data_IF_176228776424
#
_entry.id   IF_176228776424
#
_cell.length_a   1.000
_cell.length_b   1.000
_cell.length_c   1.000
_cell.angle_alpha   90.00
_cell.angle_beta   90.00
_cell.angle_gamma   90.00
#
_symmetry.space_group_name_H-M   'P 1'
#
loop_
_entity.id
_entity.type
_entity.pdbx_description
1 polymer ?
#
# COMPACT_ATOMS: atom_id res chain seq x y z
N UNK A 1 10.32 16.12 5.00
CA UNK A 1 11.53 15.03 4.88
C UNK A 1 12.15 14.31 3.54
N UNK A 2 12.81 14.63 3.42
CA UNK A 2 13.13 14.08 1.52
C UNK A 2 13.57 12.27 1.82
N UNK A 3 12.18 11.41 1.63
CA UNK A 3 12.70 9.96 1.72
C UNK A 3 13.77 9.45 1.56
N UNK A 4 14.47 9.81 0.79
CA UNK A 4 16.00 9.03 0.49
C UNK A 4 16.75 9.63 2.01
N UNK A 5 17.07 10.71 1.98
CA UNK A 5 17.13 11.04 3.98
C UNK A 5 16.76 9.85 4.70
N UNK A 6 15.31 9.97 4.65
CA UNK A 6 14.54 9.00 5.64
C UNK A 6 15.44 7.13 5.62
N UNK A 7 15.50 6.78 4.16
CA UNK A 7 15.56 5.33 3.81
C UNK A 7 17.39 5.15 4.18
N UNK A 8 18.06 6.53 4.12
CA UNK A 8 19.54 6.71 4.27
C UNK A 8 19.80 6.13 6.06
N UNK A 9 19.28 7.31 6.76
CA UNK A 9 19.42 7.17 7.99
C UNK A 9 18.79 5.97 8.44
N UNK A 10 17.44 5.26 8.09
CA UNK A 10 17.19 4.13 8.44
C UNK A 10 17.96 2.84 8.37
N UNK A 11 18.79 3.03 7.05
CA UNK A 11 20.03 1.87 6.81
C UNK A 11 21.03 1.90 7.71
N UNK A 12 21.78 3.22 7.55
CA UNK A 12 22.31 3.96 8.54
C UNK A 12 22.05 2.94 10.38
N UNK A 13 20.97 3.64 10.50
CA UNK A 13 20.71 3.24 12.10
C UNK A 13 20.96 1.37 12.18
N UNK A 14 20.29 0.78 11.32
CA UNK A 14 20.37 -0.83 11.37
C UNK A 14 21.95 -1.45 11.08
N UNK A 15 22.53 -0.41 10.29
CA UNK A 15 23.97 -1.21 10.58
C UNK A 15 24.82 -0.59 11.69
N UNK A 16 24.53 0.24 12.35
CA UNK A 16 25.15 0.89 13.94
C UNK A 16 24.33 -0.34 14.72
N UNK A 17 23.39 -0.53 14.91
CA UNK A 17 22.58 -1.73 15.44
C UNK A 17 23.12 -3.00 15.66
N UNK A 18 23.79 -3.07 14.14
CA UNK A 18 24.45 -4.63 13.88
C UNK A 18 26.09 -4.95 14.23
N UNK A 19 26.53 -3.63 14.18
CA UNK A 19 27.50 -3.52 14.77
C UNK A 19 27.90 -3.29 16.42
N UNK A 20 26.76 -2.73 16.98
CA UNK A 20 26.67 -2.68 18.64
C UNK A 20 26.54 -3.92 19.16
N UNK A 21 25.57 -5.03 18.45
CA UNK A 21 25.25 -6.23 18.69
C UNK A 21 26.29 -6.88 19.05
N UNK A 22 27.15 -7.24 17.55
CA UNK A 22 28.36 -7.90 17.26
C UNK A 22 29.41 -7.51 18.34
N UNK A 23 29.90 -6.14 18.61
CA UNK A 23 30.38 -6.18 19.75
C UNK A 23 29.96 -6.56 21.35
N UNK A 24 28.85 -5.90 21.44
CA UNK A 24 28.41 -6.37 22.86
C UNK A 24 28.53 -8.28 22.72
N UNK A 25 28.29 -8.79 21.86
CA UNK A 25 28.67 -10.33 21.97
C UNK A 25 30.03 -10.91 21.75
N UNK A 26 31.12 -10.05 21.38
CA UNK A 26 32.61 -10.07 21.35
C UNK A 26 32.76 -10.37 22.92
N UNK A 27 32.31 -8.91 23.69
CA UNK A 27 32.16 -8.52 24.97
C UNK A 27 32.07 -9.80 25.89
N UNK A 28 31.10 -10.54 25.62
CA UNK A 28 30.10 -11.62 26.29
C UNK A 28 30.83 -12.54 26.06
N UNK A 29 31.54 -12.78 24.54
CA UNK A 29 32.65 -14.46 24.85
C UNK A 29 34.02 -13.95 25.72
N UNK A 30 34.22 -12.89 25.37
CA UNK A 30 35.28 -12.45 26.32
C UNK A 30 35.52 -12.80 27.66
N UNK A 31 34.27 -11.83 28.56
CA UNK A 31 34.34 -11.70 29.56
C UNK A 31 33.64 -13.13 30.71
N UNK A 32 32.78 -14.04 29.82
CA UNK A 32 32.82 -15.09 30.48
C UNK A 32 33.34 -16.58 29.76
N UNK A 33 34.29 -16.15 29.22
CA UNK A 33 35.62 -17.13 28.44
C UNK A 33 34.32 -18.89 27.96
N UNK A 34 33.35 -18.22 27.09
CA UNK A 34 32.77 -19.55 26.33
C UNK A 34 33.65 -20.19 25.14
N UNK A 35 33.13 -21.21 25.85
CA UNK A 35 34.10 -22.54 24.55
C UNK A 35 33.33 -22.31 23.36
N UNK A 36 34.13 -22.62 22.06
CA UNK A 36 34.29 -22.29 21.01
C UNK A 36 32.86 -22.61 20.66
N UNK A 37 32.63 -23.76 20.87
CA UNK A 37 31.26 -24.51 20.56
C UNK A 37 30.21 -23.36 20.81
N UNK A 38 29.91 -22.88 21.81
CA UNK A 38 28.88 -22.18 22.51
C UNK A 38 29.16 -20.76 21.81
N UNK A 39 30.79 -20.12 21.93
CA UNK A 39 30.64 -19.43 20.71
C UNK A 39 29.96 -19.06 19.51
N UNK A 40 30.75 -20.27 18.75
CA UNK A 40 30.15 -20.49 17.11
C UNK A 40 28.78 -20.26 16.98
N UNK A 41 27.73 -21.06 18.13
CA UNK A 41 26.68 -21.32 18.55
C UNK A 41 26.07 -20.01 18.09
N UNK A 42 26.30 -18.94 19.06
CA UNK A 42 25.47 -17.54 19.29
C UNK A 42 26.13 -16.91 18.31
N UNK A 43 27.40 -16.81 17.82
CA UNK A 43 27.37 -16.08 16.51
C UNK A 43 26.57 -15.93 15.46
N UNK A 44 26.49 -17.45 15.04
CA UNK A 44 25.40 -18.33 14.25
C UNK A 44 23.69 -17.99 13.96
N UNK A 45 23.64 -17.70 15.44
CA UNK A 45 21.89 -17.53 16.09
C UNK A 45 21.90 -15.99 15.65
N UNK A 46 23.11 -15.42 16.21
CA UNK A 46 22.77 -13.80 15.63
C UNK A 46 22.79 -13.48 14.50
N UNK A 47 23.61 -13.88 13.23
CA UNK A 47 23.66 -13.73 11.88
C UNK A 47 22.67 -14.01 11.97
N UNK A 48 21.98 -15.23 12.04
CA UNK A 48 20.24 -15.11 11.52
C UNK A 48 19.56 -14.98 11.46
N UNK A 49 19.01 -14.23 13.02
CA UNK A 49 17.97 -13.15 12.90
C UNK A 49 18.26 -11.87 12.34
N UNK A 50 19.13 -11.42 12.45
CA UNK A 50 19.64 -10.10 11.70
C UNK A 50 19.44 -10.02 10.38
N UNK A 51 19.50 -11.46 9.35
CA UNK A 51 19.64 -11.84 7.85
C UNK A 51 18.06 -12.00 7.99
N UNK A 52 17.33 -12.43 8.63
CA UNK A 52 15.65 -12.71 8.87
C UNK A 52 14.94 -10.94 9.07
N UNK A 53 15.76 -10.56 9.67
CA UNK A 53 15.21 -8.67 10.26
C UNK A 53 15.00 -8.17 8.76
N UNK A 54 16.57 -8.48 7.81
CA UNK A 54 16.55 -7.71 6.88
C UNK A 54 15.48 -8.54 5.82
N UNK A 55 15.30 -9.57 5.54
CA UNK A 55 14.40 -10.19 4.46
C UNK A 55 13.09 -9.89 4.61
N UNK A 56 12.61 -9.81 6.33
CA UNK A 56 11.04 -9.23 6.80
C UNK A 56 10.56 -8.10 5.74
N UNK A 57 11.98 -6.82 5.65
CA UNK A 57 11.58 -5.75 4.88
C UNK A 57 11.91 -5.78 3.38
N UNK A 58 12.77 -6.58 3.01
CA UNK A 58 12.46 -6.87 1.57
C UNK A 58 11.59 -7.11 1.11
N UNK A 59 10.63 -8.13 1.73
CA UNK A 59 9.36 -8.67 1.42
C UNK A 59 8.18 -7.87 2.01
N UNK A 60 8.41 -6.81 2.28
CA UNK A 60 7.54 -5.94 2.74
C UNK A 60 7.82 -5.02 1.71
N UNK A 61 8.79 -4.57 0.99
CA UNK A 61 8.68 -3.79 0.37
C UNK A 61 8.70 -4.41 -1.23
N UNK A 62 9.16 -5.36 -1.87
CA UNK A 62 8.49 -6.68 -2.48
C UNK A 62 6.76 -6.48 -2.31
N UNK A 63 6.40 -6.74 -1.43
CA UNK A 63 4.58 -6.58 -1.40
C UNK A 63 4.40 -5.79 -1.67
N UNK A 64 4.44 -4.12 -1.29
CA UNK A 64 4.45 -3.16 -1.58
C UNK A 64 4.50 -2.49 -3.08
N UNK A 65 5.86 -3.04 -3.85
CA UNK A 65 6.08 -2.84 -5.39
C UNK A 65 5.05 -3.89 -5.73
N UNK A 66 4.59 -5.10 -5.61
CA UNK A 66 3.44 -5.94 -6.26
C UNK A 66 2.22 -5.19 -6.20
N UNK A 67 1.64 -4.73 -4.97
CA UNK A 67 0.36 -3.87 -4.59
C UNK A 67 0.66 -2.71 -5.78
N UNK A 68 1.43 -2.16 -5.82
CA UNK A 68 1.81 -0.83 -6.78
C UNK A 68 1.54 -1.01 -8.07
N UNK A 69 2.63 -2.22 -8.35
CA UNK A 69 2.21 -2.65 -9.87
C UNK A 69 1.06 -3.05 -10.52
N UNK A 70 -0.07 -3.99 -9.35
CA UNK A 70 -1.14 -4.77 -9.74
C UNK A 70 -1.91 -3.43 -10.00
N UNK A 71 -2.42 -2.60 -8.72
CA UNK A 71 -3.43 -1.72 -8.81
C UNK A 71 -3.04 -0.71 -10.10
N UNK A 72 -1.74 -0.18 -10.57
CA UNK A 72 -1.76 0.91 -11.60
C UNK A 72 -2.22 0.09 -12.63
N UNK A 73 -1.56 -1.44 -13.45
CA UNK A 73 -1.88 -1.91 -14.15
C UNK A 73 -3.12 -2.39 -14.35
N UNK A 74 -4.31 -2.79 -13.56
CA UNK A 74 -5.69 -2.62 -13.64
C UNK A 74 -6.47 -1.58 -13.73
N UNK A 75 -6.01 0.04 -13.53
CA UNK A 75 -6.28 0.77 -13.94
C UNK A 75 -5.71 1.45 -14.94
N UNK A 76 -4.75 1.12 -16.00
CA UNK A 76 -4.50 1.72 -17.01
C UNK A 76 -5.05 1.05 -18.03
N UNK A 77 -5.05 -0.06 -17.97
CA UNK A 77 -6.06 -1.82 -18.77
C UNK A 77 -7.02 -1.65 -19.20
N UNK A 78 -8.17 -1.09 -17.98
CA UNK A 78 -9.36 -1.30 -17.84
C UNK A 78 -10.92 -0.08 -17.58
N UNK A 79 -9.58 0.99 -17.29
CA UNK A 79 -10.79 1.95 -16.33
C UNK A 79 -9.95 3.26 -16.88
N UNK A 80 -8.30 3.76 -17.41
CA UNK A 80 -7.96 4.77 -17.64
C UNK A 80 -8.83 5.55 -18.75
N UNK A 81 -9.30 4.64 -19.76
CA UNK A 81 -9.62 5.31 -21.14
C UNK A 81 -11.23 5.96 -20.52
N UNK A 82 -11.70 4.95 -19.92
CA UNK A 82 -13.16 5.17 -19.37
C UNK A 82 -13.35 6.68 -18.83
N UNK A 83 -12.39 6.80 -17.84
CA UNK A 83 -12.31 7.91 -17.12
C UNK A 83 -12.13 9.18 -18.06
N UNK A 84 -11.06 9.13 -19.03
CA UNK A 84 -10.63 10.31 -19.84
C UNK A 84 -11.55 10.88 -20.79
N UNK A 85 -12.94 9.86 -21.24
CA UNK A 85 -13.95 10.11 -22.39
C UNK A 85 -14.92 10.55 -21.20
N UNK A 86 -14.88 10.15 -20.06
CA UNK A 86 -16.44 10.75 -18.80
C UNK A 86 -15.93 12.50 -18.35
N UNK A 87 -14.66 12.66 -18.77
CA UNK A 87 -14.33 13.59 -18.21
C UNK A 87 -14.31 14.80 -19.66
N UNK A 88 -14.54 14.53 -20.84
CA UNK A 88 -14.28 15.16 -22.34
C UNK A 88 -16.02 14.94 -22.48
N UNK A 89 -16.37 14.42 -21.71
CA UNK A 89 -17.96 14.09 -22.14
C UNK A 89 -19.10 14.47 -21.19
N UNK A 90 -18.50 15.50 -19.88
CA UNK A 90 -19.07 15.87 -19.12
C UNK A 90 -20.59 16.48 -18.88
N UNK A 91 -20.71 17.48 -20.24
CA UNK A 91 -21.72 18.34 -20.53
C UNK A 91 -22.84 17.63 -21.71
N UNK A 92 -22.36 15.96 -21.62
CA UNK A 92 -23.55 15.11 -22.05
C UNK A 92 -24.54 14.76 -21.67
N UNK A 93 -25.56 14.85 -21.77
CA UNK A 93 -26.64 14.08 -21.10
C UNK A 93 -27.02 12.47 -21.13
N UNK A 94 -26.50 12.07 -22.13
CA UNK A 94 -26.79 10.72 -21.95
C UNK A 94 -26.39 9.70 -21.04
N UNK A 95 -27.35 8.64 -20.34
CA UNK A 95 -26.79 7.99 -19.93
C UNK A 95 -25.51 6.82 -20.44
N UNK A 96 -24.68 6.26 -18.87
CA UNK A 96 -23.88 5.07 -19.27
C UNK A 96 -24.20 4.66 -19.61
N UNK A 97 -24.02 3.65 -20.84
CA UNK A 97 -23.74 2.50 -21.31
C UNK A 97 -23.46 1.69 -20.00
N UNK A 98 -24.46 0.21 -20.18
CA UNK A 98 -24.28 -0.70 -19.57
C UNK A 98 -22.63 -1.11 -19.29
N UNK A 99 -21.99 -1.52 -20.71
CA UNK A 99 -20.32 -1.88 -19.92
C UNK A 99 -19.97 -0.57 -19.30
N UNK A 100 -20.22 1.07 -19.67
CA UNK A 100 -19.73 1.88 -18.90
C UNK A 100 -19.37 2.20 -17.43
N UNK A 101 -20.76 1.46 -17.19
CA UNK A 101 -21.39 1.08 -16.00
C UNK A 101 -20.62 0.17 -15.18
N UNK A 102 -20.15 -0.83 -15.60
CA UNK A 102 -19.50 -1.82 -15.36
C UNK A 102 -18.25 -1.82 -14.56
N UNK A 103 -17.70 -1.39 -16.20
CA UNK A 103 -16.32 -0.80 -15.58
C UNK A 103 -15.89 0.61 -14.28
N UNK A 104 -17.05 1.27 -14.36
CA UNK A 104 -17.18 1.83 -13.27
C UNK A 104 -17.22 1.20 -11.54
N UNK A 105 -18.01 0.14 -11.74
CA UNK A 105 -18.24 -0.74 -10.56
C UNK A 105 -16.75 -1.64 -10.40
N UNK A 106 -16.36 -2.06 -11.67
CA UNK A 106 -15.03 -2.22 -11.30
C UNK A 106 -14.03 -1.41 -10.59
N UNK A 107 -14.54 -0.16 -11.29
CA UNK A 107 -13.10 0.63 -10.81
C UNK A 107 -13.63 1.11 -9.48
N UNK A 108 -14.97 1.08 -8.45
CA UNK A 108 -14.92 1.15 -7.20
C UNK A 108 -14.40 0.41 -6.07
N UNK A 109 -14.54 -1.47 -7.07
CA UNK A 109 -13.75 -2.44 -6.17
C UNK A 109 -12.37 -1.97 -6.17
N UNK A 110 -11.85 -1.69 -7.30
CA UNK A 110 -10.22 -1.32 -7.03
C UNK A 110 -10.02 -0.64 -5.91
N UNK A 111 -10.40 0.58 -5.64
CA UNK A 111 -10.69 1.65 -5.11
C UNK A 111 -10.62 1.07 -3.65
N UNK A 112 -11.36 0.22 -3.19
CA UNK A 112 -11.48 -0.78 -2.60
C UNK A 112 -10.66 -1.18 -1.77
N UNK A 113 -10.31 -1.92 -2.54
CA UNK A 113 -9.34 -2.92 -2.67
C UNK A 113 -7.88 -2.00 -2.30
N UNK A 114 -7.65 -0.99 -2.92
CA UNK A 114 -6.75 0.18 -2.54
C UNK A 114 -7.26 0.86 -0.87
N UNK A 115 -7.64 1.27 -0.38
CA UNK A 115 -8.14 1.66 0.60
C UNK A 115 -8.09 0.67 1.58
N UNK A 116 -8.20 -0.83 1.34
CA UNK A 116 -7.34 -2.12 2.17
C UNK A 116 -6.44 -1.93 2.58
N UNK A 117 -5.14 -2.44 1.35
CA UNK A 117 -4.10 -2.27 1.72
C UNK A 117 -3.47 -0.81 2.60
N UNK A 118 -4.12 0.37 2.25
CA UNK A 118 -3.69 1.22 2.64
C UNK A 118 -4.28 1.24 4.59
N UNK A 119 -5.52 1.27 4.70
CA UNK A 119 -5.55 0.59 5.63
C UNK A 119 -4.81 -0.25 6.92
N UNK A 120 -4.59 -0.85 6.25
CA UNK A 120 -3.35 -2.54 6.76
C UNK A 120 -1.94 -1.95 6.52
N UNK A 121 -1.73 -0.57 6.37
CA UNK A 121 -0.09 0.34 6.31
C UNK A 121 0.55 -0.43 5.20
N UNK A 122 0.03 -1.09 4.39
CA UNK A 122 0.91 -2.26 3.14
C UNK A 122 1.11 -0.68 1.88
N UNK A 123 -0.01 0.62 2.15
CA UNK A 123 0.95 1.44 1.01
C UNK A 123 1.38 2.34 1.45
N UNK A 124 2.22 3.40 1.51
CA UNK A 124 2.97 4.60 0.86
C UNK A 124 1.82 5.95 1.76
N UNK A 125 2.09 6.29 2.62
CA UNK A 125 0.95 7.33 2.83
C UNK A 125 0.82 8.46 1.62
N UNK A 126 1.73 8.78 0.70
CA UNK A 126 1.93 9.71 -0.16
C UNK A 126 1.56 9.24 -1.96
N UNK A 127 1.71 8.19 -1.69
CA UNK A 127 1.25 6.76 -2.54
C UNK A 127 -0.17 7.05 -2.55
N UNK A 128 -1.12 6.96 -1.60
CA UNK A 128 -2.23 6.69 -1.34
C UNK A 128 -2.90 8.05 -1.32
N UNK A 129 -2.54 8.88 -0.77
CA UNK A 129 -2.59 10.39 -1.00
C UNK A 129 -2.83 11.02 -2.71
N UNK A 130 -2.16 10.50 -3.44
CA UNK A 130 -2.24 10.86 -5.00
C UNK A 130 -3.77 10.22 -5.31
N UNK A 131 -3.62 8.81 -4.83
CA UNK A 131 -4.88 7.80 -5.43
C UNK A 131 -6.09 8.48 -4.94
N UNK A 132 -5.84 8.83 -3.57
CA UNK A 132 -7.32 9.66 -3.05
C UNK A 132 -8.00 10.75 -3.68
N UNK A 133 -6.78 11.67 -4.38
CA UNK A 133 -7.09 12.85 -5.34
C UNK A 133 -7.89 12.31 -6.40
N UNK A 134 -7.22 11.16 -6.81
CA UNK A 134 -7.69 10.58 -8.15
C UNK A 134 -8.99 10.32 -8.03
N UNK A 135 -9.53 9.48 -7.54
CA UNK A 135 -10.64 9.20 -6.89
C UNK A 135 -11.51 9.97 -6.75
N UNK A 136 -11.16 11.18 -5.81
CA UNK A 136 -12.31 12.36 -5.36
C UNK A 136 -12.29 12.89 -6.74
N UNK A 137 -11.39 13.40 -7.46
CA UNK A 137 -11.47 14.00 -9.02
C UNK A 137 -12.52 12.99 -9.48
N UNK A 138 -12.70 11.90 -9.90
CA UNK A 138 -13.27 10.89 -10.76
C UNK A 138 -14.68 10.88 -10.43
N UNK A 139 -15.03 10.39 -9.01
CA UNK A 139 -16.31 10.95 -8.07
C UNK A 139 -17.18 12.02 -8.39
N UNK A 140 -16.42 13.22 -8.70
CA UNK A 140 -17.30 14.32 -8.96
C UNK A 140 -17.87 14.36 -10.64
N UNK A 141 -16.99 13.78 -11.32
CA UNK A 141 -17.67 13.62 -12.38
C UNK A 141 -19.37 13.00 -12.54
N UNK A 142 -20.63 13.85 -12.55
CA UNK A 142 -22.02 13.50 -12.21
C UNK A 142 -22.38 12.34 -12.43
N UNK A 143 -22.04 11.48 -13.66
CA UNK A 143 -22.57 9.84 -14.01
C UNK A 143 -21.97 9.23 -12.96
N UNK A 144 -20.65 9.40 -12.70
CA UNK A 144 -20.11 8.33 -11.80
C UNK A 144 -20.56 8.51 -10.61
N UNK A 145 -20.89 9.71 -9.74
CA UNK A 145 -21.20 10.11 -8.68
C UNK A 145 -23.04 9.14 -8.42
N UNK A 146 -23.39 9.68 -9.58
CA UNK A 146 -24.46 9.19 -9.35
C UNK A 146 -24.98 7.34 -9.25
N UNK A 147 -23.86 6.52 -9.87
CA UNK A 147 -24.03 5.23 -10.02
C UNK A 147 -22.87 4.79 -8.43
N UNK A 148 -22.29 5.63 -7.79
CA UNK A 148 -21.46 5.31 -6.76
C UNK A 148 -22.79 5.83 -5.50
N UNK A 149 -23.52 6.53 -5.93
CA UNK A 149 -24.85 6.52 -4.68
C UNK A 149 -25.77 5.49 -4.68
N UNK A 150 -25.90 4.90 -5.79
CA UNK A 150 -26.83 3.75 -5.88
C UNK A 150 -26.00 2.94 -5.60
N UNK A 151 -25.00 2.35 -5.75
CA UNK A 151 -23.95 1.35 -4.85
C UNK A 151 -24.41 1.35 -3.44
N UNK A 152 -24.02 3.28 -2.70
CA UNK A 152 -24.11 2.99 -1.68
C UNK A 152 -25.57 2.83 -0.90
N UNK A 153 -26.78 2.17 -1.58
CA UNK A 153 -28.11 2.43 -1.35
C UNK A 153 -27.98 0.95 -0.16
N UNK A 154 -27.71 0.28 -0.28
CA UNK A 154 -27.70 -0.70 0.42
C UNK A 154 -26.33 -1.34 1.08
N UNK A 155 -26.95 -1.25 2.86
CA UNK A 155 -25.53 -1.75 3.85
C UNK A 155 -25.00 -2.74 3.27
N UNK A 156 -25.42 -4.12 2.60
CA UNK A 156 -24.37 -5.02 2.48
C UNK A 156 -23.66 -4.72 1.05
N UNK A 157 -24.29 -3.98 0.41
CA UNK A 157 -23.20 -2.91 -0.66
C UNK A 157 -22.07 -2.60 -0.45
N UNK A 158 -22.68 -1.40 0.34
CA UNK A 158 -21.48 -1.09 1.73
C UNK A 158 -20.54 -1.78 2.04
N UNK A 159 -20.76 -2.59 2.84
CA UNK A 159 -19.89 -3.51 3.28
C UNK A 159 -19.00 -4.87 2.40
N UNK A 160 -19.17 -4.65 1.32
CA UNK A 160 -18.34 -5.17 0.01
C UNK A 160 -17.22 -4.23 -0.21
N UNK A 161 -16.77 -3.15 0.15
CA UNK A 161 -16.30 -2.07 -0.22
C UNK A 161 -15.28 -2.01 1.09
N UNK A 162 -15.13 -2.94 2.00
CA UNK A 162 -13.80 -2.68 3.23
C UNK A 162 -13.83 -1.97 4.18
N UNK A 163 -14.94 -0.80 3.75
CA UNK A 163 -14.85 0.78 4.78
C UNK A 163 -14.80 1.27 3.84
N UNK A 164 -14.39 1.16 2.60
CA UNK A 164 -14.22 2.58 1.61
C UNK A 164 -15.14 3.82 1.65
N UNK A 165 -16.29 2.91 1.32
CA UNK A 165 -17.67 4.15 0.68
C UNK A 165 -17.44 5.24 2.40
N UNK A 166 -17.66 4.47 3.63
CA UNK A 166 -17.53 5.52 4.60
C UNK A 166 -16.34 6.83 4.98
N UNK A 167 -15.35 6.29 4.51
CA UNK A 167 -14.05 6.47 4.78
C UNK A 167 -14.28 7.59 3.50
N UNK A 168 -14.43 7.34 1.97
CA UNK A 168 -14.49 8.08 0.77
C UNK A 168 -15.55 9.36 0.95
N UNK A 169 -16.73 8.99 1.74
CA UNK A 169 -17.60 10.24 1.99
C UNK A 169 -17.63 11.07 2.85
N UNK A 170 -16.99 10.72 3.77
CA UNK A 170 -16.10 12.27 4.42
C UNK A 170 -15.33 13.26 3.71
N UNK A 171 -15.06 12.98 2.43
CA UNK A 171 -14.21 13.45 1.67
C UNK A 171 -14.44 14.15 0.10
N UNK A 172 -15.81 13.88 -0.31
CA UNK A 172 -16.57 14.50 -1.06
C UNK A 172 -17.61 15.30 -0.79
#
# INVERSE_FOLDING_TARGET
MNRVQSYWKMNIWRISVGIMVMFFLGLTIYCFELDDKFSIALIATTITIYIGLIKQNLDDDKLFQDLFQDFNSRYDDKVNDLFNKLREEVDNENDLGEQDKLLVIDYLNLCSEEYLWYSKGRLLPEVWKAWEQGIIANLKIPKVKELFDKECLNENSKKSYYGFIEYIEKKI
#
